data_IF_636964519063
#
_entry.id   IF_636964519063
#
_cell.length_a   1.000
_cell.length_b   1.000
_cell.length_c   1.000
_cell.angle_alpha   90.00
_cell.angle_beta   90.00
_cell.angle_gamma   90.00
#
_symmetry.space_group_name_H-M   'P 1'
#
loop_
_entity.id
_entity.type
_entity.pdbx_description
1 polymer ?
#
# COMPACT_ATOMS: atom_id res chain seq x y z
N UNK A 1 -15.86 19.24 0.21
CA UNK A 1 -16.28 17.75 1.15
C UNK A 1 -16.90 18.67 2.98
N UNK A 2 -17.00 17.86 2.69
CA UNK A 2 -17.83 18.08 4.65
C UNK A 2 -17.04 17.25 5.36
N UNK A 3 -16.52 18.76 6.28
CA UNK A 3 -15.63 18.42 7.49
C UNK A 3 -16.36 17.29 8.70
N UNK A 4 -15.60 16.19 8.89
CA UNK A 4 -16.26 15.25 9.80
C UNK A 4 -14.99 15.23 11.14
N UNK A 5 -16.65 15.22 11.88
CA UNK A 5 -16.27 15.24 13.37
C UNK A 5 -16.33 13.85 14.17
N UNK A 6 -15.27 14.07 14.89
CA UNK A 6 -15.06 12.82 15.14
C UNK A 6 -15.26 12.38 17.40
N UNK A 7 -15.46 11.30 18.03
CA UNK A 7 -16.00 11.86 18.87
C UNK A 7 -14.68 11.22 20.15
N UNK A 8 -14.91 11.50 21.40
CA UNK A 8 -13.78 11.27 22.37
C UNK A 8 -13.04 10.04 22.05
N UNK A 9 -14.04 8.53 22.39
CA UNK A 9 -13.36 7.64 22.09
C UNK A 9 -12.91 7.51 20.69
N UNK A 10 -13.17 8.02 19.28
CA UNK A 10 -12.26 8.07 18.16
C UNK A 10 -11.27 8.45 18.44
N UNK A 11 -10.96 9.92 18.90
CA UNK A 11 -10.02 10.62 19.59
C UNK A 11 -8.89 9.68 20.02
N UNK A 12 -9.21 8.97 20.89
CA UNK A 12 -8.43 7.94 21.42
C UNK A 12 -7.95 6.85 20.91
N UNK A 13 -8.60 6.30 20.16
CA UNK A 13 -8.21 5.08 18.88
C UNK A 13 -7.14 5.44 17.51
N UNK A 14 -7.38 6.87 17.62
CA UNK A 14 -7.06 7.77 16.31
C UNK A 14 -5.51 7.95 16.82
N UNK A 15 -5.26 8.42 17.76
CA UNK A 15 -4.10 8.53 18.35
C UNK A 15 -3.55 7.73 19.41
N UNK A 16 -3.98 6.33 19.56
CA UNK A 16 -3.11 5.26 20.59
C UNK A 16 -3.07 5.47 21.83
N UNK A 17 -4.10 6.79 22.30
CA UNK A 17 -3.93 7.00 23.63
C UNK A 17 -4.93 6.79 24.61
N UNK A 18 -4.61 6.57 26.01
CA UNK A 18 -6.07 6.13 27.30
C UNK A 18 -6.86 7.62 27.36
N UNK A 19 -8.02 7.41 27.69
CA UNK A 19 -8.50 8.17 28.13
C UNK A 19 -8.29 9.38 29.36
N UNK A 20 -7.77 8.79 30.06
CA UNK A 20 -6.68 9.48 31.08
C UNK A 20 -5.70 10.56 30.53
N UNK A 21 -4.56 10.01 29.49
CA UNK A 21 -4.17 10.85 28.40
C UNK A 21 -4.81 12.00 27.64
N UNK A 22 -5.99 11.50 27.09
CA UNK A 22 -6.83 12.29 26.12
C UNK A 22 -7.30 13.60 27.21
N UNK A 23 -7.54 13.10 28.78
CA UNK A 23 -8.45 14.90 29.49
C UNK A 23 -6.94 15.43 29.89
N UNK A 24 -5.85 14.98 29.81
CA UNK A 24 -4.50 15.69 30.42
C UNK A 24 -4.05 16.72 29.13
N UNK A 25 -4.34 16.00 27.80
CA UNK A 25 -4.04 17.06 26.43
C UNK A 25 -5.31 17.56 26.23
N UNK A 26 -6.90 17.68 26.66
CA UNK A 26 -7.84 18.37 26.74
C UNK A 26 -7.25 19.71 27.92
N UNK A 27 -6.49 18.93 29.23
CA UNK A 27 -6.38 20.06 30.09
C UNK A 27 -5.27 21.05 29.94
N UNK A 28 -3.91 20.75 28.75
CA UNK A 28 -2.83 21.47 28.30
C UNK A 28 -3.10 22.07 27.50
N UNK A 29 -4.67 21.94 26.84
CA UNK A 29 -4.78 22.72 25.86
C UNK A 29 -3.95 21.95 24.12
N UNK A 30 -3.57 20.64 24.35
CA UNK A 30 -3.11 20.35 23.03
C UNK A 30 -4.20 19.68 22.18
N UNK A 31 -5.18 19.72 23.19
CA UNK A 31 -6.39 19.01 22.46
C UNK A 31 -7.46 19.45 22.57
N UNK A 32 -8.22 20.42 21.17
CA UNK A 32 -9.16 21.82 21.67
C UNK A 32 -10.62 20.94 20.86
N UNK A 33 -11.72 20.93 21.46
CA UNK A 33 -13.01 20.34 20.96
C UNK A 33 -13.32 21.73 19.92
N UNK A 34 -14.09 21.01 18.80
CA UNK A 34 -14.12 22.30 17.65
C UNK A 34 -15.83 23.06 18.24
N UNK A 35 -16.88 22.06 18.83
CA UNK A 35 -17.98 21.86 19.10
C UNK A 35 -18.65 20.99 20.36
N UNK A 36 -19.15 20.97 20.91
CA UNK A 36 -19.99 20.27 21.90
C UNK A 36 -21.75 19.92 21.35
N UNK A 37 -21.98 18.97 21.16
CA UNK A 37 -23.44 18.41 21.15
C UNK A 37 -24.23 18.64 22.17
N UNK A 38 -25.68 18.72 21.81
CA UNK A 38 -26.80 19.14 22.78
C UNK A 38 -26.49 18.46 24.41
N UNK A 39 -26.02 17.56 24.18
CA UNK A 39 -25.53 16.32 25.47
C UNK A 39 -24.25 16.72 26.03
N UNK A 40 -23.93 17.79 25.30
CA UNK A 40 -22.31 17.97 26.03
C UNK A 40 -21.12 17.19 26.10
N UNK A 41 -21.16 16.10 24.76
CA UNK A 41 -20.43 15.66 24.15
C UNK A 41 -19.42 16.44 23.38
N UNK A 42 -17.99 16.32 23.52
CA UNK A 42 -17.18 17.10 22.47
C UNK A 42 -16.68 16.51 21.43
N UNK A 43 -16.87 16.87 20.22
CA UNK A 43 -16.39 16.90 19.07
C UNK A 43 -15.33 17.53 18.37
N UNK A 44 -14.50 16.98 17.58
CA UNK A 44 -13.08 17.58 17.32
C UNK A 44 -12.94 17.30 15.46
N UNK A 45 -12.48 17.99 15.26
CA UNK A 45 -11.92 17.67 13.44
C UNK A 45 -11.07 16.78 13.51
N UNK A 46 -11.89 16.27 12.22
CA UNK A 46 -10.59 15.02 12.37
C UNK A 46 -9.28 15.27 11.36
N UNK A 47 -9.43 16.45 10.29
CA UNK A 47 -8.18 17.26 9.44
C UNK A 47 -7.46 17.91 10.28
N UNK A 48 -8.20 18.44 10.95
CA UNK A 48 -7.08 19.34 12.41
C UNK A 48 -6.68 18.58 13.35
N UNK A 49 -6.98 17.28 13.78
CA UNK A 49 -6.28 16.38 14.72
C UNK A 49 -5.02 15.56 14.05
N UNK A 50 -5.02 15.26 12.83
CA UNK A 50 -4.43 15.04 11.56
C UNK A 50 -3.40 15.62 11.59
N UNK A 51 -3.55 17.28 11.39
CA UNK A 51 -3.14 18.12 10.90
C UNK A 51 -1.68 17.82 12.47
N UNK A 52 -2.32 18.81 13.35
CA UNK A 52 -1.46 18.91 14.71
C UNK A 52 -1.11 17.85 15.23
N UNK A 53 -1.34 16.42 14.85
CA UNK A 53 -0.32 15.24 15.34
C UNK A 53 0.45 14.54 14.24
N UNK A 54 0.51 15.37 13.11
CA UNK A 54 0.83 14.71 12.14
C UNK A 54 0.81 13.55 11.63
N UNK A 55 -0.62 12.61 11.81
CA UNK A 55 -0.85 11.47 11.79
C UNK A 55 -1.15 10.99 9.68
N UNK A 56 -0.96 12.03 9.47
CA UNK A 56 -0.81 12.10 7.82
C UNK A 56 0.36 12.04 7.04
N UNK A 57 1.40 12.43 7.86
CA UNK A 57 3.07 12.71 7.51
C UNK A 57 3.37 11.27 7.41
N UNK A 58 2.93 10.19 6.54
CA UNK A 58 3.26 9.03 6.24
C UNK A 58 3.70 9.66 5.01
N UNK A 59 5.14 9.47 4.42
CA UNK A 59 5.06 9.60 3.27
C UNK A 59 4.13 8.86 2.18
N UNK A 60 3.74 9.65 1.29
CA UNK A 60 3.10 9.06 0.11
C UNK A 60 4.05 8.35 -1.04
N UNK A 61 4.22 7.24 -1.05
CA UNK A 61 4.47 6.56 -1.99
C UNK A 61 4.58 5.92 -3.21
N UNK A 62 5.92 5.70 -4.34
CA UNK A 62 5.72 5.43 -5.13
C UNK A 62 6.32 3.82 -5.13
N UNK A 63 5.68 2.91 -5.19
CA UNK A 63 6.30 1.74 -4.82
C UNK A 63 6.43 0.78 -6.47
N UNK A 64 7.62 0.40 -6.46
CA UNK A 64 8.23 -0.24 -7.92
C UNK A 64 8.22 -1.56 -7.78
N UNK A 65 7.27 -2.71 -7.77
CA UNK A 65 7.14 -4.13 -7.46
C UNK A 65 7.25 -5.10 -8.74
N UNK A 66 8.62 -5.95 -8.28
CA UNK A 66 8.89 -6.95 -9.38
C UNK A 66 8.55 -8.38 -9.03
N UNK A 67 8.99 -9.19 -9.38
CA UNK A 67 8.63 -10.90 -9.25
C UNK A 67 9.04 -11.75 -9.86
N UNK A 68 10.10 -12.70 -9.55
CA UNK A 68 10.46 -14.11 -10.43
C UNK A 68 10.07 -15.28 -9.87
N UNK A 69 9.53 -16.34 -10.60
CA UNK A 69 8.75 -17.36 -10.14
C UNK A 69 9.96 -18.03 -9.45
N UNK A 70 11.58 -18.64 -10.05
CA UNK A 70 12.28 -19.51 -9.38
C UNK A 70 13.62 -18.79 -9.22
N UNK A 71 14.59 -19.57 -8.32
CA UNK A 71 15.54 -18.72 -7.97
C UNK A 71 16.95 -18.78 -8.94
N UNK A 72 16.26 -19.54 -10.17
CA UNK A 72 17.22 -19.25 -11.50
C UNK A 72 17.17 -18.04 -12.23
N UNK A 73 16.20 -17.65 -11.71
CA UNK A 73 15.67 -15.94 -12.82
C UNK A 73 16.22 -15.08 -11.44
N UNK A 74 16.90 -14.90 -10.82
CA UNK A 74 17.34 -14.20 -9.21
C UNK A 74 17.90 -12.78 -10.73
N UNK A 75 19.01 -12.73 -11.95
CA UNK A 75 19.36 -12.14 -12.43
C UNK A 75 18.36 -10.83 -13.04
N UNK A 76 17.08 -12.00 -13.63
CA UNK A 76 15.93 -11.40 -13.78
C UNK A 76 15.22 -10.51 -13.27
N UNK A 77 15.29 -10.93 -12.17
CA UNK A 77 14.60 -9.84 -10.61
C UNK A 77 14.93 -8.98 -10.77
N UNK A 78 16.53 -8.53 -10.75
CA UNK A 78 17.78 -7.41 -10.30
C UNK A 78 17.11 -6.44 -11.45
N UNK A 79 17.19 -7.14 -12.55
CA UNK A 79 16.80 -6.66 -13.88
C UNK A 79 15.81 -5.53 -13.98
N UNK A 80 14.59 -6.62 -13.70
CA UNK A 80 13.15 -5.98 -13.60
C UNK A 80 13.05 -4.80 -12.72
N UNK A 81 14.06 -4.80 -11.58
CA UNK A 81 13.75 -3.91 -10.50
C UNK A 81 14.65 -2.41 -11.01
N UNK A 82 16.16 -2.65 -11.43
CA UNK A 82 16.46 -1.67 -11.93
C UNK A 82 15.69 -0.96 -12.86
N UNK A 83 14.97 -1.92 -14.07
CA UNK A 83 13.97 -1.10 -15.28
C UNK A 83 12.93 -0.18 -14.19
N UNK A 84 12.31 -0.59 -13.43
CA UNK A 84 11.37 -0.02 -12.85
C UNK A 84 11.78 1.13 -12.16
N UNK A 85 12.88 0.92 -11.21
CA UNK A 85 13.56 2.30 -10.71
C UNK A 85 14.20 2.99 -11.53
N UNK A 86 14.48 2.76 -12.24
CA UNK A 86 14.94 4.08 -13.64
C UNK A 86 13.82 4.36 -14.10
N UNK A 87 12.78 4.20 -14.70
CA UNK A 87 11.87 4.21 -15.13
C UNK A 87 10.46 5.13 -14.12
N UNK A 88 10.66 5.25 -12.90
CA UNK A 88 10.52 5.84 -11.62
C UNK A 88 11.57 7.01 -11.47
N UNK A 89 12.71 7.09 -11.89
CA UNK A 89 13.66 8.34 -11.59
C UNK A 89 13.19 8.95 -12.85
N UNK A 90 13.31 8.43 -14.58
CA UNK A 90 13.31 9.31 -15.35
C UNK A 90 12.09 10.61 -15.47
N UNK A 91 11.00 9.68 -14.61
CA UNK A 91 9.40 10.86 -14.82
C UNK A 91 9.51 11.34 -13.79
N UNK A 92 10.08 11.61 -12.72
CA UNK A 92 10.46 12.39 -11.35
C UNK A 92 9.33 12.18 -10.73
N UNK A 93 9.05 10.72 -9.88
CA UNK A 93 8.57 10.29 -8.89
C UNK A 93 8.99 10.54 -7.90
N UNK A 94 8.43 10.60 -6.77
CA UNK A 94 8.82 10.77 -5.00
C UNK A 94 8.74 9.74 -4.56
N UNK A 95 9.34 9.56 -3.40
CA UNK A 95 9.71 8.52 -2.51
C UNK A 95 9.45 6.88 -3.04
N UNK A 96 10.35 6.94 -3.93
CA UNK A 96 10.34 5.66 -4.39
C UNK A 96 10.68 4.56 -3.89
N UNK A 97 10.19 3.64 -3.56
CA UNK A 97 10.55 2.25 -2.86
C UNK A 97 10.38 1.28 -3.67
N UNK A 98 11.62 0.25 -3.93
CA UNK A 98 11.26 -1.16 -4.71
C UNK A 98 10.84 -2.32 -3.64
N UNK A 99 10.16 -2.99 -4.20
CA UNK A 99 9.42 -4.43 -3.59
C UNK A 99 10.00 -5.49 -4.38
N UNK A 100 10.85 -6.97 -3.75
CA UNK A 100 10.62 -8.05 -4.59
C UNK A 100 9.72 -8.98 -3.73
N UNK A 101 9.59 -10.02 -4.92
CA UNK A 101 9.11 -11.30 -4.30
C UNK A 101 9.81 -12.22 -5.33
N UNK A 102 10.24 -13.26 -4.81
CA UNK A 102 10.74 -14.68 -5.39
C UNK A 102 10.04 -15.65 -4.93
N UNK A 103 9.02 -16.32 -5.95
CA UNK A 103 7.71 -17.33 -5.90
C UNK A 103 6.81 -17.03 -6.89
N UNK A 104 6.16 -18.12 -6.79
CA UNK A 104 4.83 -18.74 -7.86
C UNK A 104 4.07 -17.19 -7.64
N UNK A 105 3.50 -16.58 -8.85
CA UNK A 105 2.16 -15.53 -9.11
C UNK A 105 1.45 -15.87 -8.49
N UNK A 106 0.67 -17.55 -8.01
CA UNK A 106 -0.14 -18.56 -7.66
C UNK A 106 -0.03 -18.20 -5.74
N UNK A 107 1.27 -17.78 -5.15
CA UNK A 107 1.47 -17.42 -3.81
C UNK A 107 1.04 -16.37 -3.56
N UNK A 108 -0.39 -16.33 -2.93
CA UNK A 108 -0.58 -14.85 -2.79
C UNK A 108 -0.31 -14.26 -0.89
N UNK A 109 0.73 -15.32 -0.35
CA UNK A 109 1.15 -14.93 1.15
C UNK A 109 2.92 -14.72 0.85
N UNK A 110 3.26 -13.84 -0.08
CA UNK A 110 4.65 -13.28 -0.88
C UNK A 110 5.14 -12.44 0.30
N UNK A 111 5.74 -12.05 0.95
CA UNK A 111 6.43 -11.04 1.73
C UNK A 111 5.98 -9.68 0.89
N UNK A 112 6.57 -9.85 0.11
CA UNK A 112 6.28 -8.18 -1.12
C UNK A 112 5.02 -7.45 -1.41
N UNK A 113 4.12 -8.48 -1.67
CA UNK A 113 3.37 -8.28 -1.86
C UNK A 113 2.30 -8.08 -1.29
N UNK A 114 2.12 -9.12 0.25
CA UNK A 114 1.96 -8.52 1.66
C UNK A 114 2.37 -7.35 2.35
N UNK A 115 3.10 -6.72 2.42
CA UNK A 115 3.51 -5.40 2.09
C UNK A 115 3.10 -4.45 1.46
N UNK A 116 2.75 -4.94 0.43
CA UNK A 116 2.34 -3.88 -0.50
C UNK A 116 1.21 -3.56 -0.84
N UNK A 117 0.15 -4.52 -0.01
CA UNK A 117 -0.86 -4.92 -0.14
C UNK A 117 -0.97 -3.85 1.61
N UNK A 118 -0.67 -3.68 2.72
CA UNK A 118 -0.64 -3.71 3.85
C UNK A 118 -0.47 -2.22 3.73
N UNK A 119 0.32 -1.60 2.71
CA UNK A 119 0.70 -0.13 2.33
C UNK A 119 -0.03 0.57 1.56
N UNK A 120 -1.00 -0.43 0.73
CA UNK A 120 -2.36 0.27 -0.03
C UNK A 120 -3.32 0.15 0.63
N UNK A 121 -3.62 -0.52 1.55
CA UNK A 121 -4.75 -0.43 2.90
C UNK A 121 -4.34 0.73 3.61
N UNK A 122 -3.35 1.03 4.09
CA UNK A 122 -2.96 2.01 4.88
C UNK A 122 -3.45 3.43 4.17
N UNK A 123 -3.42 3.80 2.83
CA UNK A 123 -3.63 4.78 2.00
C UNK A 123 -2.32 5.37 1.54
N UNK A 124 -0.77 4.75 1.97
CA UNK A 124 0.66 5.20 2.01
C UNK A 124 0.93 5.18 0.12
N UNK A 125 0.35 4.10 -0.26
CA UNK A 125 0.51 4.27 -1.91
C UNK A 125 0.23 5.38 -2.81
N UNK A 126 0.44 5.97 -3.80
CA UNK A 126 0.22 7.22 -4.64
C UNK A 126 0.08 6.37 -6.00
N UNK A 127 1.57 5.46 -6.13
CA UNK A 127 1.48 4.94 -7.33
C UNK A 127 1.79 3.00 -7.21
N UNK A 128 1.42 2.55 -7.69
CA UNK A 128 2.18 1.66 -7.89
C UNK A 128 3.32 1.06 -9.45
N UNK A 129 4.09 0.45 -9.57
CA UNK A 129 4.65 0.64 -11.20
C UNK A 129 5.07 -0.78 -11.23
N UNK A 130 5.10 -1.61 -11.92
CA UNK A 130 4.81 -2.65 -12.57
C UNK A 130 5.90 -3.28 -13.70
N UNK A 131 6.14 -3.85 -14.18
CA UNK A 131 6.22 -4.54 -15.42
C UNK A 131 5.34 -5.01 -16.28
N UNK A 132 4.38 -5.99 -15.41
CA UNK A 132 3.82 -6.55 -16.57
C UNK A 132 2.58 -6.62 -14.89
N UNK A 133 1.12 -7.01 -15.87
CA UNK A 133 0.36 -6.95 -14.79
C UNK A 133 0.22 -8.50 -13.73
N UNK A 134 1.21 -9.68 -14.81
CA UNK A 134 1.41 -10.99 -13.92
C UNK A 134 2.35 -11.09 -12.97
N UNK A 135 3.08 -10.20 -12.39
CA UNK A 135 3.95 -9.39 -11.39
C UNK A 135 3.07 -9.50 -10.35
N UNK A 136 2.20 -9.05 -10.36
CA UNK A 136 1.55 -8.78 -8.98
C UNK A 136 1.39 -10.71 -8.37
N UNK A 137 0.22 -11.01 -9.63
CA UNK A 137 -0.76 -12.34 -9.20
C UNK A 137 -0.92 -13.03 -10.66
N UNK A 138 -0.66 -14.36 -11.15
CA UNK A 138 -1.29 -14.76 -11.72
C UNK A 138 -2.31 -15.25 -12.21
N UNK A 139 -3.00 -15.10 -11.62
CA UNK A 139 -4.68 -14.92 -11.25
C UNK A 139 -5.29 -14.04 -10.23
N UNK A 140 -6.16 -12.96 -10.42
CA UNK A 140 -6.81 -12.49 -9.43
C UNK A 140 -5.94 -11.19 -9.47
N UNK A 141 -5.05 -10.89 -10.52
CA UNK A 141 -4.44 -9.31 -10.60
C UNK A 141 -5.47 -8.13 -10.66
N UNK A 142 -6.68 -8.78 -11.10
CA UNK A 142 -7.71 -7.62 -11.06
C UNK A 142 -8.43 -7.02 -9.97
N UNK A 143 -8.58 -8.02 -8.74
CA UNK A 143 -8.82 -7.47 -7.54
C UNK A 143 -7.91 -6.51 -7.09
N UNK A 144 -7.00 -6.79 -7.08
CA UNK A 144 -5.78 -5.77 -6.68
C UNK A 144 -5.96 -4.36 -7.51
N UNK A 145 -6.15 -4.75 -8.95
CA UNK A 145 -6.25 -3.38 -9.47
C UNK A 145 -7.53 -2.60 -9.02
N UNK A 146 -8.93 -3.10 -8.58
CA UNK A 146 -9.72 -2.82 -8.11
C UNK A 146 -9.58 -2.01 -6.66
N UNK A 147 -8.86 -2.50 -5.72
CA UNK A 147 -8.41 -1.93 -4.91
C UNK A 147 -7.32 -0.78 -4.92
N UNK A 148 -6.73 -0.90 -6.00
CA UNK A 148 -5.82 0.41 -6.16
C UNK A 148 -6.89 1.02 -6.81
N UNK A 149 -7.81 1.06 -7.65
CA UNK A 149 -8.74 2.33 -7.79
C UNK A 149 -9.33 2.84 -6.29
N UNK A 150 -10.33 1.65 -5.66
CA UNK A 150 -11.05 1.98 -4.61
C UNK A 150 -9.86 2.85 -3.71
N UNK A 151 -8.68 2.72 -3.63
CA UNK A 151 -7.86 3.65 -2.49
C UNK A 151 -6.91 4.74 -3.26
N UNK A 152 -7.37 4.65 -4.97
CA UNK A 152 -6.64 5.85 -5.56
C UNK A 152 -5.35 6.08 -5.57
N UNK A 153 -4.82 4.63 -5.63
CA UNK A 153 -3.45 4.27 -6.53
C UNK A 153 -3.14 4.45 -7.52
N UNK A 154 -2.61 5.07 -8.42
CA UNK A 154 -2.32 5.17 -10.02
C UNK A 154 -1.58 3.83 -10.09
N UNK A 155 -2.21 2.84 -10.80
CA UNK A 155 -1.24 2.06 -11.36
C UNK A 155 -0.48 1.70 -12.50
N UNK A 156 0.54 2.12 -13.32
CA UNK A 156 1.56 2.37 -13.77
C UNK A 156 2.38 0.69 -14.75
N UNK A 157 1.64 0.40 -16.12
CA UNK A 157 2.32 -0.86 -16.09
C UNK A 157 3.11 -0.55 -17.56
N UNK A 158 4.56 -0.62 -17.46
CA UNK A 158 5.76 -0.37 -18.23
C UNK A 158 5.64 -1.40 -19.61
N UNK A 159 5.08 -2.22 -19.50
CA UNK A 159 5.11 -3.38 -20.19
C UNK A 159 4.16 -4.04 -21.00
N UNK A 160 3.53 -3.42 -22.33
CA UNK A 160 2.09 -4.20 -22.63
C UNK A 160 2.32 -5.40 -23.17
N UNK A 161 3.25 -5.99 -23.55
CA UNK A 161 3.72 -7.25 -24.20
C UNK A 161 4.41 -8.32 -23.24
N UNK A 162 3.91 -9.44 -23.18
CA UNK A 162 4.86 -10.11 -22.69
C UNK A 162 6.14 -10.88 -23.22
N UNK A 163 6.98 -10.53 -22.52
CA UNK A 163 8.56 -11.31 -22.54
C UNK A 163 8.32 -12.79 -23.02
N UNK A 164 9.40 -13.02 -23.44
CA UNK A 164 9.84 -14.86 -23.72
C UNK A 164 9.93 -15.51 -22.15
N UNK A 165 9.93 -14.75 -20.75
CA UNK A 165 10.13 -15.11 -19.77
C UNK A 165 8.09 -15.69 -18.89
N UNK A 166 7.38 -14.88 -20.05
CA UNK A 166 6.17 -15.54 -19.50
C UNK A 166 5.77 -16.83 -19.49
N UNK A 167 6.55 -17.57 -20.70
CA UNK A 167 6.13 -18.68 -21.17
C UNK A 167 6.46 -19.74 -20.12
N UNK A 168 7.73 -19.39 -20.17
CA UNK A 168 8.80 -20.71 -19.02
C UNK A 168 7.87 -20.07 -17.29
N UNK A 169 8.01 -18.76 -16.98
CA UNK A 169 7.21 -18.64 -16.05
C UNK A 169 5.58 -19.13 -15.93
N UNK A 170 4.80 -19.42 -16.62
CA UNK A 170 3.62 -20.32 -16.89
C UNK A 170 3.83 -21.31 -16.80
N UNK A 171 4.39 -21.86 -17.41
CA UNK A 171 4.85 -23.62 -17.18
C UNK A 171 5.19 -23.79 -15.86
N UNK A 172 6.31 -23.17 -15.03
CA UNK A 172 6.37 -23.45 -13.54
C UNK A 172 5.23 -23.67 -12.31
N UNK A 173 4.31 -22.10 -12.68
CA UNK A 173 3.24 -21.49 -12.24
C UNK A 173 2.36 -22.72 -12.50
N UNK A 174 2.08 -23.56 -13.08
CA UNK A 174 1.09 -24.47 -13.66
C UNK A 174 1.86 -26.09 -13.23
N UNK A 175 2.96 -26.14 -13.44
CA UNK A 175 3.78 -27.27 -12.62
C UNK A 175 3.13 -27.37 -10.94
N UNK A 176 3.77 -26.17 -10.37
CA UNK A 176 3.10 -25.80 -9.41
C UNK A 176 1.51 -26.29 -8.78
N UNK A 177 0.69 -25.28 -9.39
CA UNK A 177 -0.67 -25.78 -9.46
C UNK A 177 -0.92 -27.66 -9.38
N UNK A 178 -0.13 -28.27 -10.19
CA UNK A 178 -0.58 -29.62 -10.64
C UNK A 178 0.06 -30.72 -9.30
N UNK A 179 0.94 -30.27 -8.34
CA UNK A 179 2.32 -31.10 -7.75
C UNK A 179 3.02 -29.99 -6.76
N UNK A 180 2.13 -28.85 -6.51
CA UNK A 180 2.14 -28.24 -5.20
C UNK A 180 0.87 -28.76 -4.17
N UNK A 181 1.54 -29.17 -2.90
CA UNK A 181 1.24 -28.88 -1.91
C UNK A 181 0.47 -27.51 -0.94
N UNK A 182 -0.75 -27.18 -1.30
CA UNK A 182 -1.15 -25.87 -0.36
C UNK A 182 -1.37 -25.90 0.80
#
# INVERSE_FOLDING_TARGET
MLEQHISTKQVCILLGISLSTFYRYCKSGLLKPVFFTLGGHRRFSLSLLRQSFHIDNKAILTVCYSRVSSHDQKNDLISQENKLLNFAKKNNYQNIISMTDLGSGLNYKKPGLTKLLNLIFSGQVKTLIINHKDRLLRFGSELIFYFCDLFKVNVVIIESVADKSFEETLSYDVIELIFGDF
#
